data_IF_891787216254
#
_entry.id   IF_891787216254
#
_cell.length_a   1.000
_cell.length_b   1.000
_cell.length_c   1.000
_cell.angle_alpha   90.00
_cell.angle_beta   90.00
_cell.angle_gamma   90.00
#
_symmetry.space_group_name_H-M   'P 1'
#
loop_
_entity.id
_entity.type
_entity.pdbx_description
1 polymer ?
#
# COMPACT_ATOMS: atom_id res chain seq x y z
N UNK A 1 9.20 -13.14 -11.55
CA UNK A 1 8.68 -12.10 -11.13
C UNK A 1 8.15 -11.24 -12.02
N UNK A 2 6.33 -11.67 -11.94
CA UNK A 2 6.05 -10.69 -13.20
C UNK A 2 6.01 -9.11 -12.52
N UNK A 3 6.66 -8.13 -13.04
CA UNK A 3 6.86 -6.92 -12.59
C UNK A 3 5.84 -6.25 -12.62
N UNK A 4 5.12 -6.76 -14.17
CA UNK A 4 4.10 -5.94 -14.57
C UNK A 4 3.18 -6.03 -13.83
N UNK A 5 2.32 -7.12 -12.72
CA UNK A 5 2.12 -7.29 -12.21
C UNK A 5 1.81 -6.49 -10.78
N UNK A 6 2.94 -6.60 -10.49
CA UNK A 6 3.81 -5.67 -9.28
C UNK A 6 3.56 -4.65 -9.29
N UNK A 7 3.58 -4.03 -10.50
CA UNK A 7 3.40 -2.29 -10.71
C UNK A 7 1.77 -2.33 -10.84
N UNK A 8 1.71 -3.27 -11.47
CA UNK A 8 -0.12 -2.58 -11.14
C UNK A 8 -0.98 -2.59 -10.24
N UNK A 9 -0.76 -3.55 -9.19
CA UNK A 9 -0.81 -3.72 -8.18
C UNK A 9 -0.73 -2.46 -7.41
N UNK A 10 0.91 -1.73 -7.25
CA UNK A 10 1.43 -0.62 -6.70
C UNK A 10 0.16 0.64 -7.27
N UNK A 11 0.04 0.59 -8.29
CA UNK A 11 -0.80 1.70 -9.11
C UNK A 11 -2.32 1.76 -8.32
N UNK A 12 -2.82 0.53 -8.67
CA UNK A 12 -4.01 0.21 -7.70
C UNK A 12 -4.14 0.83 -6.44
N UNK A 13 -3.45 0.41 -5.45
CA UNK A 13 -3.18 0.58 -4.30
C UNK A 13 -2.98 2.15 -4.32
N UNK A 14 -2.60 3.17 -4.75
CA UNK A 14 -1.84 4.36 -4.85
C UNK A 14 -3.19 4.65 -5.17
N UNK A 15 -4.02 4.85 -6.29
CA UNK A 15 -5.31 5.44 -7.00
C UNK A 15 -6.24 4.61 -5.87
N UNK A 16 -6.52 3.66 -5.45
CA UNK A 16 -7.34 3.63 -4.17
C UNK A 16 -7.23 4.32 -2.67
N UNK A 17 -5.68 4.46 -2.34
CA UNK A 17 -5.71 5.65 -1.71
C UNK A 17 -5.84 6.92 -2.04
N UNK A 18 -5.62 7.64 -3.01
CA UNK A 18 -5.70 9.24 -3.33
C UNK A 18 -7.18 9.24 -3.78
N UNK A 19 -8.08 8.11 -4.26
CA UNK A 19 -9.91 8.12 -4.24
C UNK A 19 -10.08 8.56 -2.75
N UNK A 20 -10.05 8.05 -1.92
CA UNK A 20 -10.50 8.83 -0.43
C UNK A 20 -10.96 9.71 -0.54
N UNK A 21 -11.77 9.83 -0.02
CA UNK A 21 -11.95 11.50 1.00
C UNK A 21 -11.29 11.42 1.99
N UNK A 22 -10.86 12.29 2.08
CA UNK A 22 -9.70 12.99 3.19
C UNK A 22 -8.20 12.39 3.54
N UNK A 23 -7.80 11.25 2.51
CA UNK A 23 -6.58 10.71 2.80
C UNK A 23 -5.93 10.97 3.66
N UNK A 24 -5.68 10.75 5.12
CA UNK A 24 -4.34 10.65 5.85
C UNK A 24 -2.93 10.28 5.36
N UNK A 25 -2.84 9.13 4.27
CA UNK A 25 -1.46 8.49 3.94
C UNK A 25 -0.84 9.41 3.39
N UNK A 26 0.54 9.58 3.44
CA UNK A 26 1.87 10.36 2.48
C UNK A 26 3.04 9.31 2.28
N UNK A 27 3.25 8.84 0.82
CA UNK A 27 3.93 8.40 0.06
C UNK A 27 5.11 8.54 0.58
N UNK A 28 6.11 7.33 0.64
CA UNK A 28 7.06 7.53 1.41
C UNK A 28 7.97 6.74 0.55
N UNK A 29 9.71 6.94 0.93
CA UNK A 29 10.52 5.77 0.05
C UNK A 29 10.85 5.34 -0.90
N UNK A 30 11.25 4.29 -1.35
CA UNK A 30 11.73 3.64 -2.55
C UNK A 30 10.15 4.00 -3.58
N UNK A 31 9.48 3.67 -3.43
CA UNK A 31 8.11 4.11 -4.50
C UNK A 31 7.81 5.44 -4.53
N UNK A 32 7.95 6.24 -3.55
CA UNK A 32 7.78 7.81 -3.63
C UNK A 32 8.71 8.31 -4.64
N UNK A 33 10.27 7.92 -4.51
CA UNK A 33 11.46 7.95 -5.49
C UNK A 33 11.07 7.78 -7.01
N UNK A 34 10.51 6.24 -6.84
CA UNK A 34 10.16 6.03 -8.33
C UNK A 34 8.95 6.75 -9.02
N UNK A 35 7.65 7.11 -8.18
CA UNK A 35 6.41 7.24 -8.63
C UNK A 35 6.58 8.86 -8.94
N UNK A 36 7.30 9.71 -8.29
CA UNK A 36 7.44 11.17 -8.15
C UNK A 36 8.52 11.76 -8.39
N UNK A 37 9.66 11.40 -8.46
CA UNK A 37 11.32 11.63 -8.67
C UNK A 37 12.20 11.09 -9.68
N UNK A 38 11.67 10.31 -10.01
CA UNK A 38 12.54 9.75 -11.49
C UNK A 38 13.33 9.28 -11.43
N UNK A 39 13.39 8.03 -10.03
CA UNK A 39 14.24 6.80 -9.62
C UNK A 39 14.04 5.88 -10.66
N UNK A 40 14.90 5.46 -11.25
CA UNK A 40 15.63 4.58 -12.71
C UNK A 40 15.51 3.47 -12.50
N UNK A 41 15.04 2.94 -11.44
CA UNK A 41 15.17 1.18 -11.17
C UNK A 41 13.43 1.14 -10.15
N UNK A 42 13.36 -0.19 -10.15
CA UNK A 42 11.79 -0.69 -9.52
C UNK A 42 12.11 -0.59 -7.78
N UNK A 43 10.85 -0.22 -7.27
CA UNK A 43 10.54 -0.32 -5.87
C UNK A 43 9.54 -1.06 -5.95
N UNK A 44 9.65 -2.32 -4.75
CA UNK A 44 8.32 -3.46 -5.21
C UNK A 44 7.64 -3.47 -3.72
N UNK A 45 7.76 -1.98 -2.86
CA UNK A 45 6.85 -1.78 -1.34
C UNK A 45 6.21 -0.82 -1.67
N UNK A 46 4.70 -0.26 -0.86
CA UNK A 46 4.65 0.37 -0.48
C UNK A 46 4.70 1.43 0.68
N UNK A 47 5.57 2.34 1.28
CA UNK A 47 6.14 2.92 2.34
C UNK A 47 4.79 4.15 2.82
N UNK A 48 4.21 4.37 3.84
CA UNK A 48 3.38 5.35 4.09
C UNK A 48 3.68 5.95 5.58
N UNK A 49 3.44 6.86 5.36
CA UNK A 49 3.31 7.72 6.84
C UNK A 49 2.10 8.49 6.98
N UNK A 50 1.34 8.47 8.46
CA UNK A 50 0.50 9.01 8.89
C UNK A 50 0.45 9.58 10.52
N UNK A 51 -0.25 10.86 10.83
CA UNK A 51 -0.40 11.28 11.60
C UNK A 51 -0.91 10.78 12.64
N UNK A 52 0.67 9.89 14.02
CA UNK A 52 -0.62 8.84 15.01
C UNK A 52 -1.23 9.25 15.58
N UNK A 53 -1.13 10.81 15.99
CA UNK A 53 -2.42 11.10 16.89
C UNK A 53 -3.86 11.36 16.12
N UNK A 54 -4.26 11.47 15.08
CA UNK A 54 -5.45 11.61 14.17
C UNK A 54 -5.69 10.45 13.18
N UNK A 55 -4.63 9.75 13.05
CA UNK A 55 -4.97 8.02 12.69
C UNK A 55 -5.29 6.94 13.10
N UNK A 56 -6.81 6.40 13.46
CA UNK A 56 -6.37 5.36 14.39
C UNK A 56 -6.02 3.96 13.37
N UNK A 57 -5.03 3.28 13.86
CA UNK A 57 -4.18 1.94 13.21
C UNK A 57 -5.20 1.21 12.32
N UNK A 58 -6.93 1.08 12.91
CA UNK A 58 -7.93 0.56 12.30
C UNK A 58 -8.13 1.32 10.36
N UNK A 59 -8.27 2.40 10.61
CA UNK A 59 -8.31 3.23 9.14
C UNK A 59 -7.08 2.58 8.33
N UNK A 60 -6.16 2.55 8.50
CA UNK A 60 -5.10 1.63 7.79
C UNK A 60 -5.50 0.53 7.54
N UNK A 61 -6.09 -0.27 8.26
CA UNK A 61 -6.36 -1.54 7.42
C UNK A 61 -7.96 -1.72 6.83
N UNK A 62 -8.63 -0.86 7.24
CA UNK A 62 -10.25 -1.14 6.67
C UNK A 62 -9.75 -0.28 5.19
N UNK A 63 -9.49 0.53 5.21
CA UNK A 63 -8.83 1.12 4.06
C UNK A 63 -8.02 0.28 2.93
N UNK A 64 -6.89 -0.50 3.00
CA UNK A 64 -6.34 -1.34 2.83
C UNK A 64 -7.67 -2.45 2.23
N UNK A 65 -8.26 -3.18 3.18
CA UNK A 65 -9.07 -3.94 2.49
C UNK A 65 -10.29 -3.74 2.07
N UNK A 66 -11.14 -2.69 2.15
CA UNK A 66 -11.99 -1.70 0.66
C UNK A 66 -11.18 -2.00 -0.36
N UNK A 67 -9.84 -1.40 -0.38
CA UNK A 67 -9.09 -1.57 -1.76
C UNK A 67 -8.83 -2.53 -2.63
N UNK A 68 -8.29 -3.87 -1.43
CA UNK A 68 -8.15 -4.92 -1.58
C UNK A 68 -9.86 -5.93 -2.40
N UNK A 69 -10.77 -5.49 -1.41
CA UNK A 69 -11.92 -6.04 -2.29
C UNK A 69 -12.69 -5.21 -3.21
N UNK A 70 -12.74 -4.58 -3.67
CA UNK A 70 -12.77 -3.79 -4.67
C UNK A 70 -12.06 -4.02 -5.99
N UNK A 71 -10.83 -4.61 -5.85
CA UNK A 71 -10.01 -5.18 -6.87
C UNK A 71 -9.80 -6.52 -7.31
N UNK A 72 -10.30 -7.46 -6.37
CA UNK A 72 -10.58 -8.76 -6.24
C UNK A 72 -8.94 -9.12 -5.49
N UNK A 73 -8.48 -9.00 -4.97
CA UNK A 73 -7.29 -9.10 -3.93
C UNK A 73 -7.66 -9.34 -2.58
N UNK A 74 -6.26 -10.20 -1.61
CA UNK A 74 -6.68 -10.62 -0.53
C UNK A 74 -5.46 -9.68 0.27
N UNK A 75 -6.31 -9.19 1.51
CA UNK A 75 -5.55 -8.15 2.28
C UNK A 75 -5.08 -9.08 3.28
N UNK A 76 -3.90 -9.44 4.37
CA UNK A 76 -3.64 -10.28 5.44
C UNK A 76 -2.73 -9.08 6.26
N UNK A 77 -3.79 -8.38 7.70
CA UNK A 77 -3.05 -7.84 8.86
C UNK A 77 -1.19 -8.83 9.02
N UNK A 78 -0.24 -8.04 8.66
CA UNK A 78 0.64 -8.31 9.18
C UNK A 78 1.46 -7.84 10.74
N UNK A 79 0.94 -6.97 11.03
CA UNK A 79 1.75 -6.36 12.11
C UNK A 79 0.52 -5.03 11.99
N UNK A 80 0.50 -4.98 13.78
CA UNK A 80 -0.10 -3.98 14.23
C UNK A 80 0.33 -3.14 15.80
N UNK A 81 1.24 -2.91 15.56
CA UNK A 81 1.84 -2.16 16.77
C UNK A 81 1.54 -0.61 16.88
N UNK A 82 1.81 -0.15 18.10
CA UNK A 82 1.45 1.51 18.08
C UNK A 82 1.38 2.62 16.85
N UNK A 83 3.68 2.55 16.69
CA UNK A 83 3.94 2.64 16.26
C UNK A 83 4.26 2.64 14.37
N UNK A 84 3.62 1.25 13.89
CA UNK A 84 3.89 0.76 13.01
C UNK A 84 2.23 -0.78 12.71
N UNK A 85 1.90 -0.54 11.72
CA UNK A 85 1.26 -1.16 10.85
C UNK A 85 1.76 -1.70 9.41
N UNK A 86 1.42 -2.80 9.18
CA UNK A 86 1.82 -2.93 8.36
C UNK A 86 0.58 -4.43 7.78
N UNK A 87 0.55 -4.85 6.31
CA UNK A 87 -0.20 -5.32 5.50
C UNK A 87 0.64 -6.26 4.25
N UNK A 88 0.15 -7.22 4.12
CA UNK A 88 0.42 -7.88 2.63
C UNK A 88 -0.71 -7.93 1.56
N UNK A 89 -0.47 -8.06 0.45
CA UNK A 89 -1.47 -7.85 -0.57
C UNK A 89 -0.99 -8.57 -1.88
N UNK A 90 -2.37 -9.66 -1.85
CA UNK A 90 -2.07 -10.86 -2.57
C UNK A 90 -3.06 -9.98 -3.94
N UNK A 91 -2.06 -9.86 -4.76
CA UNK A 91 -2.85 -9.68 -6.37
C UNK A 91 -3.18 -10.47 -7.53
N UNK A 92 -2.88 -11.60 -7.66
CA UNK A 92 -2.85 -12.74 -8.24
C UNK A 92 -1.64 -13.48 -8.32
N UNK A 93 -0.21 -12.81 -7.49
CA UNK A 93 0.82 -14.03 -7.12
C UNK A 93 0.73 -14.16 -5.65
N UNK A 94 1.08 -15.50 -5.40
CA UNK A 94 1.23 -15.87 -4.05
C UNK A 94 2.46 -16.15 -3.13
N UNK A 95 3.61 -15.92 -4.30
CA UNK A 95 4.89 -15.68 -3.64
C UNK A 95 5.79 -14.64 -3.28
N UNK A 96 5.04 -13.61 -4.48
CA UNK A 96 5.70 -12.30 -4.11
C UNK A 96 3.60 -11.21 -3.78
N UNK A 97 3.91 -11.04 -2.52
CA UNK A 97 2.66 -10.46 -2.47
C UNK A 97 3.48 -8.34 -1.79
N UNK A 98 2.80 -8.18 -2.49
CA UNK A 98 2.51 -6.52 -2.27
C UNK A 98 2.84 -6.02 -0.80
N UNK A 99 3.83 -5.93 -0.17
CA UNK A 99 4.39 -4.95 1.41
C UNK A 99 3.51 -3.19 1.26
N UNK A 100 3.04 -3.36 2.26
CA UNK A 100 2.37 -1.91 2.78
C UNK A 100 2.18 -1.35 4.12
#
# INVERSE_FOLDING_TARGET
>A
MDLGANRKAIETVLDGLNSQDNNPFILKGGTALMECYGLDRFSEDIDLDAHHASVPAKRFFNTLEQICKANGYQCRQAKAAPYLQRAFITYGDLNTPLKV
#
